data_IF_896464218263
#
_entry.id   IF_896464218263
#
_cell.length_a   1.000
_cell.length_b   1.000
_cell.length_c   1.000
_cell.angle_alpha   90.00
_cell.angle_beta   90.00
_cell.angle_gamma   90.00
#
_symmetry.space_group_name_H-M   'P 1'
#
loop_
_entity.id
_entity.type
_entity.pdbx_description
1 polymer ?
#
# COMPACT_ATOMS: atom_id res chain seq x y z
N UNK A 1 19.81 38.53 -8.41
CA UNK A 1 18.74 37.46 -9.44
C UNK A 1 18.86 36.23 -9.27
N UNK A 2 18.53 35.53 -8.34
CA UNK A 2 18.70 34.16 -8.07
C UNK A 2 18.02 33.45 -9.86
N UNK A 3 18.71 32.55 -10.84
CA UNK A 3 18.09 32.05 -11.55
C UNK A 3 17.16 30.85 -11.22
N UNK A 4 16.32 31.12 -11.73
CA UNK A 4 14.89 30.18 -11.83
C UNK A 4 15.21 29.10 -12.75
N UNK A 5 15.68 28.04 -12.47
CA UNK A 5 16.45 27.36 -13.03
C UNK A 5 14.88 26.29 -13.75
N UNK A 6 15.21 26.77 -15.11
CA UNK A 6 13.89 26.40 -15.74
C UNK A 6 13.48 25.16 -16.01
N UNK A 7 12.44 24.59 -15.18
CA UNK A 7 11.87 23.25 -15.40
C UNK A 7 12.14 22.32 -16.67
N UNK A 8 13.09 21.97 -16.96
CA UNK A 8 13.28 21.24 -18.63
C UNK A 8 12.66 20.38 -18.12
N UNK A 9 11.85 19.71 -19.51
CA UNK A 9 11.17 18.39 -19.07
C UNK A 9 12.09 17.32 -19.26
N UNK A 10 12.69 16.45 -18.18
CA UNK A 10 13.35 15.52 -17.76
C UNK A 10 13.59 14.76 -19.76
N UNK A 11 12.66 14.33 -20.01
CA UNK A 11 12.70 12.92 -21.45
C UNK A 11 13.49 14.22 -22.40
N UNK A 12 12.80 15.51 -22.45
CA UNK A 12 12.98 16.00 -23.44
C UNK A 12 14.71 16.43 -23.51
N UNK A 13 15.53 16.92 -22.01
CA UNK A 13 16.91 17.37 -21.77
C UNK A 13 17.75 15.37 -22.19
N UNK A 14 17.10 14.37 -21.77
CA UNK A 14 17.33 13.30 -22.44
C UNK A 14 17.85 12.67 -23.41
N UNK A 15 16.90 13.55 -24.63
CA UNK A 15 16.96 13.73 -26.06
C UNK A 15 18.45 14.23 -26.76
N UNK A 16 18.31 15.71 -26.05
CA UNK A 16 19.23 16.07 -25.86
C UNK A 16 20.61 15.78 -25.96
N UNK A 17 20.86 15.34 -24.73
CA UNK A 17 21.96 14.23 -24.52
C UNK A 17 22.31 13.58 -25.16
N UNK A 18 21.47 12.74 -25.76
CA UNK A 18 21.64 11.75 -26.99
C UNK A 18 21.98 12.38 -27.43
N UNK A 19 21.45 13.47 -28.69
CA UNK A 19 22.23 13.91 -29.71
C UNK A 19 23.39 14.12 -29.50
N UNK A 20 23.65 14.83 -28.89
CA UNK A 20 25.21 15.17 -28.11
C UNK A 20 26.36 14.18 -27.83
N UNK A 21 25.69 12.95 -27.33
CA UNK A 21 26.54 11.43 -27.54
C UNK A 21 26.49 10.81 -28.88
N UNK A 22 25.71 11.15 -29.44
CA UNK A 22 25.60 10.72 -30.98
C UNK A 22 26.63 11.39 -31.91
N UNK A 23 26.68 12.64 -31.84
CA UNK A 23 28.07 13.54 -32.10
C UNK A 23 29.17 13.35 -32.01
N UNK A 24 29.10 13.37 -30.89
CA UNK A 24 30.37 13.11 -29.93
C UNK A 24 31.08 11.70 -30.77
N UNK A 25 30.23 10.59 -30.67
CA UNK A 25 30.58 8.87 -31.43
C UNK A 25 30.84 9.05 -32.49
N UNK A 26 30.20 9.87 -33.52
CA UNK A 26 30.58 10.03 -34.75
C UNK A 26 31.69 10.50 -35.32
N UNK A 27 32.01 11.34 -34.78
CA UNK A 27 33.38 12.67 -34.84
C UNK A 27 34.43 11.65 -34.14
N UNK A 28 34.20 11.01 -33.45
CA UNK A 28 35.95 10.61 -32.26
C UNK A 28 35.46 8.50 -32.53
N UNK A 29 34.91 8.12 -33.15
CA UNK A 29 34.88 6.74 -33.07
C UNK A 29 34.15 6.26 -34.38
N UNK A 30 35.19 5.49 -35.19
CA UNK A 30 35.03 4.65 -36.86
C UNK A 30 34.11 3.91 -36.23
N UNK A 31 33.81 3.10 -35.33
CA UNK A 31 32.47 1.75 -35.38
C UNK A 31 32.30 1.89 -34.00
N UNK A 32 31.23 1.99 -33.71
CA UNK A 32 30.44 1.98 -32.08
C UNK A 32 29.22 0.87 -32.10
N UNK A 33 28.97 -0.18 -31.20
CA UNK A 33 27.72 -0.69 -30.71
C UNK A 33 26.67 0.47 -30.02
N UNK A 34 25.70 -0.05 -29.42
CA UNK A 34 24.49 0.62 -28.67
C UNK A 34 24.81 0.48 -27.30
N UNK A 35 26.24 -0.40 -26.81
CA UNK A 35 26.93 -1.06 -25.67
C UNK A 35 27.41 0.64 -25.24
N UNK A 36 28.38 1.06 -26.01
CA UNK A 36 29.03 2.28 -26.18
C UNK A 36 28.26 3.39 -26.41
N UNK A 37 27.12 3.27 -26.95
CA UNK A 37 26.65 4.56 -27.03
C UNK A 37 25.71 4.95 -25.39
N UNK A 38 25.42 3.13 -24.78
CA UNK A 38 24.69 3.16 -23.89
C UNK A 38 25.89 4.07 -22.28
N UNK A 39 26.95 3.39 -22.49
CA UNK A 39 28.19 4.00 -21.67
C UNK A 39 28.31 5.07 -21.91
N UNK A 40 28.90 5.70 -23.02
CA UNK A 40 29.00 7.09 -23.10
C UNK A 40 27.86 8.54 -22.89
N UNK A 41 26.25 7.56 -22.66
CA UNK A 41 25.08 8.32 -22.69
C UNK A 41 24.66 8.34 -20.81
N UNK A 42 25.36 7.03 -20.15
CA UNK A 42 25.20 7.44 -18.63
C UNK A 42 26.38 7.81 -18.11
N UNK A 43 27.52 8.40 -18.76
CA UNK A 43 28.35 8.90 -18.45
C UNK A 43 28.16 10.30 -18.30
N UNK A 44 27.63 10.88 -19.25
CA UNK A 44 26.98 12.08 -19.49
C UNK A 44 25.53 12.60 -18.59
N UNK A 45 24.79 11.47 -18.44
CA UNK A 45 24.01 11.64 -17.65
C UNK A 45 24.62 11.61 -15.57
N UNK A 46 25.03 10.78 -15.29
CA UNK A 46 25.64 10.98 -14.30
C UNK A 46 26.52 12.19 -14.17
N UNK A 47 27.34 13.14 -14.85
CA UNK A 47 27.91 14.55 -14.94
C UNK A 47 26.40 15.27 -14.71
N UNK A 48 25.43 15.19 -15.38
CA UNK A 48 24.22 15.62 -15.36
C UNK A 48 23.39 15.58 -14.03
N UNK A 49 23.99 15.18 -12.91
CA UNK A 49 23.02 14.67 -11.93
C UNK A 49 22.20 13.69 -12.23
N UNK A 50 21.66 12.82 -13.09
CA UNK A 50 20.81 12.18 -13.38
C UNK A 50 21.11 9.98 -12.94
N UNK A 51 19.80 9.52 -12.97
CA UNK A 51 20.19 8.13 -12.78
C UNK A 51 20.44 7.98 -14.07
N UNK A 52 20.87 6.72 -14.25
CA UNK A 52 21.36 5.78 -15.30
C UNK A 52 20.34 5.03 -15.84
N UNK A 53 20.31 4.78 -16.98
CA UNK A 53 19.03 4.31 -18.15
C UNK A 53 19.85 2.74 -18.49
N UNK A 54 18.53 2.28 -18.40
CA UNK A 54 18.75 0.66 -18.59
C UNK A 54 19.14 0.29 -20.46
N UNK A 55 19.24 -0.14 -21.24
CA UNK A 55 19.14 -0.54 -22.53
C UNK A 55 18.12 -0.33 -23.44
N UNK A 56 17.34 -1.09 -22.95
CA UNK A 56 15.65 -1.05 -23.67
C UNK A 56 15.08 0.50 -23.64
N UNK A 57 15.65 1.24 -22.10
CA UNK A 57 15.45 2.80 -22.40
C UNK A 57 16.42 3.51 -23.40
N UNK A 58 17.52 3.31 -23.42
CA UNK A 58 17.95 3.73 -24.33
C UNK A 58 17.52 3.56 -25.80
N UNK A 59 17.21 2.48 -26.04
CA UNK A 59 16.54 2.26 -27.36
C UNK A 59 15.07 2.82 -27.65
N UNK A 60 14.35 2.86 -26.85
CA UNK A 60 13.10 3.75 -27.08
C UNK A 60 13.40 5.36 -27.22
N UNK A 61 14.37 5.74 -26.69
CA UNK A 61 15.19 7.35 -27.34
C UNK A 61 15.27 7.22 -28.67
N UNK A 62 16.75 6.08 -28.82
CA UNK A 62 16.56 6.23 -30.15
C UNK A 62 15.30 6.22 -31.49
N UNK A 63 14.82 4.91 -30.87
CA UNK A 63 13.22 5.00 -32.18
C UNK A 63 12.89 6.65 -31.69
N UNK A 64 12.67 7.05 -31.06
CA UNK A 64 11.55 8.24 -30.88
C UNK A 64 12.13 8.92 -31.79
N UNK A 65 13.73 9.41 -31.16
CA UNK A 65 14.78 10.27 -32.51
C UNK A 65 14.44 10.36 -33.90
N UNK A 66 14.24 8.70 -34.44
CA UNK A 66 14.21 9.07 -35.63
C UNK A 66 12.84 8.79 -36.16
N UNK A 67 11.81 8.04 -35.65
CA UNK A 67 10.34 7.62 -36.43
C UNK A 67 9.07 8.86 -35.36
N UNK A 68 9.86 9.48 -34.44
CA UNK A 68 8.57 10.53 -34.31
C UNK A 68 9.49 12.05 -34.52
N UNK A 69 10.71 12.20 -34.48
CA UNK A 69 11.11 13.47 -34.30
C UNK A 69 11.85 13.60 -35.64
N UNK A 70 12.38 12.50 -36.46
CA UNK A 70 13.14 12.38 -37.94
C UNK A 70 15.11 13.02 -38.21
N UNK A 71 15.43 13.33 -37.03
CA UNK A 71 16.38 14.10 -36.59
C UNK A 71 17.64 12.88 -36.99
N UNK A 72 17.51 11.64 -36.74
CA UNK A 72 18.75 10.24 -37.11
C UNK A 72 18.22 9.47 -38.09
N UNK A 73 19.02 9.04 -39.46
CA UNK A 73 18.75 8.10 -40.09
C UNK A 73 19.65 7.26 -40.06
N UNK A 74 19.19 5.91 -40.06
CA UNK A 74 19.27 4.26 -39.70
C UNK A 74 18.79 4.01 -37.77
N UNK A 75 17.95 2.99 -38.11
CA UNK A 75 17.66 2.31 -36.76
C UNK A 75 17.23 1.02 -37.26
N UNK A 76 18.69 0.47 -36.45
CA UNK A 76 18.53 -1.59 -36.39
C UNK A 76 17.41 -1.56 -35.21
N UNK A 77 16.55 -2.23 -35.55
CA UNK A 77 15.84 -3.24 -34.90
C UNK A 77 16.08 -4.82 -34.96
N UNK A 78 16.34 -5.42 -34.36
CA UNK A 78 16.11 -6.46 -33.79
C UNK A 78 16.90 -7.31 -32.81
N UNK A 79 17.24 -7.34 -31.25
CA UNK A 79 17.78 -8.19 -30.65
C UNK A 79 17.75 -9.70 -30.87
N UNK A 80 18.38 -10.15 -31.15
CA UNK A 80 18.64 -11.83 -31.46
C UNK A 80 19.46 -12.03 -30.60
N UNK A 81 20.10 -13.41 -30.47
CA UNK A 81 21.12 -13.86 -29.75
C UNK A 81 22.47 -13.35 -29.61
N UNK A 82 22.90 -12.64 -30.54
CA UNK A 82 24.11 -12.16 -30.66
C UNK A 82 24.29 -10.89 -30.44
N UNK A 83 24.65 -10.38 -29.53
CA UNK A 83 24.95 -8.67 -28.63
C UNK A 83 25.73 -8.31 -29.63
N UNK A 84 25.78 -7.87 -30.64
CA UNK A 84 27.22 -7.24 -31.40
C UNK A 84 26.96 -6.99 -33.38
N UNK A 85 26.05 -6.32 -33.26
CA UNK A 85 25.81 -5.81 -34.49
C UNK A 85 26.47 -4.17 -34.68
N UNK A 86 27.12 -3.55 -35.59
CA UNK A 86 27.90 -2.23 -35.86
C UNK A 86 26.33 -1.78 -36.23
N UNK A 87 26.43 -0.66 -35.34
CA UNK A 87 25.13 -0.02 -35.34
C UNK A 87 25.28 2.06 -35.74
N UNK A 88 25.56 2.32 -37.10
CA UNK A 88 25.88 3.58 -37.14
C UNK A 88 24.80 4.52 -37.02
N UNK A 89 24.71 5.42 -36.11
CA UNK A 89 23.05 6.34 -36.21
C UNK A 89 24.00 7.75 -36.53
N UNK A 90 23.57 7.94 -37.68
CA UNK A 90 24.00 9.12 -38.61
C UNK A 90 22.84 10.24 -37.72
N UNK A 91 23.15 11.79 -37.79
CA UNK A 91 22.50 12.53 -37.86
C UNK A 91 21.67 13.03 -38.96
N UNK A 92 20.51 13.51 -39.33
CA UNK A 92 20.37 14.01 -40.51
C UNK A 92 20.53 15.11 -40.61
N UNK A 93 20.73 16.36 -39.24
CA UNK A 93 21.15 17.71 -39.58
C UNK A 93 22.17 18.06 -38.14
N UNK A 94 22.48 18.85 -38.51
CA UNK A 94 23.77 19.45 -37.60
C UNK A 94 22.70 19.26 -35.99
N UNK A 95 23.87 19.31 -35.59
CA UNK A 95 23.43 19.21 -34.03
C UNK A 95 22.82 20.11 -33.10
N UNK A 96 23.14 21.46 -33.88
CA UNK A 96 22.30 22.91 -33.06
C UNK A 96 20.72 22.62 -33.86
N UNK A 97 20.48 22.10 -35.32
CA UNK A 97 19.07 21.83 -35.78
C UNK A 97 18.28 20.59 -35.05
N UNK A 98 19.01 20.06 -34.74
CA UNK A 98 18.08 19.02 -33.68
C UNK A 98 18.06 19.36 -32.64
N UNK A 99 18.66 20.09 -32.19
CA UNK A 99 18.49 20.24 -30.76
C UNK A 99 16.71 21.37 -30.86
N UNK A 100 16.74 22.42 -32.21
CA UNK A 100 15.95 22.62 -32.43
C UNK A 100 14.72 22.17 -32.59
N UNK A 101 14.46 20.95 -33.77
CA UNK A 101 13.52 20.46 -33.80
C UNK A 101 13.06 19.59 -32.43
N UNK A 102 14.06 18.81 -31.62
CA UNK A 102 13.10 18.46 -30.38
C UNK A 102 12.26 19.76 -29.42
N UNK A 103 13.18 20.85 -29.08
CA UNK A 103 12.51 21.56 -28.29
C UNK A 103 11.49 22.38 -28.75
N UNK A 104 11.01 22.38 -30.69
CA UNK A 104 9.79 22.48 -31.20
C UNK A 104 8.75 21.67 -31.23
N UNK A 105 9.16 20.13 -30.79
CA UNK A 105 7.97 19.33 -30.84
C UNK A 105 7.50 19.43 -29.11
N UNK A 106 8.51 19.43 -28.15
CA UNK A 106 7.68 19.45 -27.00
C UNK A 106 7.24 20.89 -26.18
N UNK A 107 7.35 21.79 -27.71
CA UNK A 107 6.82 22.93 -27.33
C UNK A 107 5.12 22.89 -28.10
N UNK A 108 5.41 22.00 -28.72
CA UNK A 108 3.95 21.84 -29.60
C UNK A 108 2.72 21.00 -28.94
N UNK A 109 3.29 20.25 -28.12
CA UNK A 109 3.11 19.02 -27.65
C UNK A 109 2.37 19.98 -26.15
N UNK A 110 3.05 20.32 -25.64
CA UNK A 110 2.62 21.35 -24.44
C UNK A 110 1.50 22.35 -24.44
N UNK A 111 1.81 23.05 -25.50
CA UNK A 111 0.33 23.64 -26.45
C UNK A 111 -0.70 23.19 -26.55
N UNK A 112 -0.61 21.55 -27.30
CA UNK A 112 -1.62 20.86 -27.33
C UNK A 112 -2.42 20.30 -26.23
N UNK A 113 -1.46 19.75 -25.33
CA UNK A 113 -2.17 19.77 -24.05
C UNK A 113 -3.00 20.33 -23.20
N UNK A 114 -2.71 22.19 -22.91
CA UNK A 114 -3.43 23.19 -22.88
C UNK A 114 -4.26 23.31 -23.59
N UNK A 115 -4.75 23.40 -24.68
CA UNK A 115 -5.69 24.03 -25.79
C UNK A 115 -6.77 22.14 -25.74
N UNK A 116 -6.17 21.42 -25.35
CA UNK A 116 -7.13 19.86 -24.70
C UNK A 116 -8.23 20.47 -23.51
N UNK A 117 -7.01 20.43 -22.60
CA UNK A 117 -7.66 20.66 -21.12
C UNK A 117 -8.99 22.11 -21.35
N UNK A 118 -8.23 23.27 -22.03
CA UNK A 118 -8.94 24.45 -22.08
C UNK A 118 -10.55 23.80 -22.15
N UNK A 119 -10.47 23.37 -23.62
CA UNK A 119 -11.55 23.05 -24.52
C UNK A 119 -12.32 21.60 -23.71
N UNK A 120 -11.75 20.95 -23.19
CA UNK A 120 -12.25 20.06 -21.86
C UNK A 120 -13.29 20.72 -20.49
N UNK A 121 -12.34 21.75 -20.31
CA UNK A 121 -13.38 23.05 -19.36
C UNK A 121 -14.50 23.56 -19.91
N UNK A 122 -13.91 23.72 -21.15
CA UNK A 122 -15.07 24.76 -21.94
C UNK A 122 -16.49 23.73 -22.15
N UNK A 123 -16.38 22.40 -22.83
CA UNK A 123 -17.12 21.36 -23.03
C UNK A 123 -17.70 20.86 -21.99
N UNK A 124 -17.11 21.08 -20.66
CA UNK A 124 -17.56 20.64 -19.23
C UNK A 124 -18.78 21.82 -18.99
N UNK A 125 -18.33 22.82 -18.85
CA UNK A 125 -18.99 23.92 -18.22
C UNK A 125 -20.45 24.36 -19.86
N UNK A 126 -19.87 24.16 -21.03
CA UNK A 126 -21.41 24.54 -21.60
C UNK A 126 -22.04 23.31 -21.58
N UNK A 127 -22.35 21.41 -21.37
CA UNK A 127 -22.82 20.63 -21.12
C UNK A 127 -23.71 20.91 -19.43
N UNK A 128 -23.31 21.93 -18.95
CA UNK A 128 -23.77 22.17 -17.21
C UNK A 128 -24.50 23.63 -17.49
N UNK A 129 -25.00 24.01 -18.80
CA UNK A 129 -25.48 25.08 -19.12
C UNK A 129 -26.33 25.08 -20.03
N UNK A 130 -26.82 23.54 -20.49
CA UNK A 130 -27.50 22.93 -21.90
C UNK A 130 -28.71 22.32 -21.43
N UNK A 131 -29.21 22.39 -20.08
CA UNK A 131 -30.18 21.64 -19.61
C UNK A 131 -30.94 22.61 -19.19
N UNK A 132 -31.49 23.79 -19.92
CA UNK A 132 -32.79 24.58 -19.24
C UNK A 132 -33.17 25.07 -20.58
N UNK A 133 -34.02 24.12 -21.52
CA UNK A 133 -35.28 24.58 -22.10
C UNK A 133 -36.10 24.59 -20.99
N UNK A 134 -36.44 25.50 -20.99
CA UNK A 134 -38.15 26.16 -20.28
C UNK A 134 -38.66 25.46 -20.61
N UNK A 135 -38.79 23.99 -20.21
CA UNK A 135 -40.33 23.50 -20.14
C UNK A 135 -40.82 23.86 -18.67
N UNK A 136 -42.28 24.46 -18.71
CA UNK A 136 -42.88 24.52 -18.27
C UNK A 136 -43.27 23.61 -16.92
N UNK A 137 -43.00 24.19 -15.62
CA UNK A 137 -43.19 23.11 -14.49
C UNK A 137 -44.36 23.04 -14.09
N UNK A 138 -45.18 21.69 -14.86
CA UNK A 138 -46.54 21.26 -14.33
C UNK A 138 -46.17 20.90 -13.08
N UNK A 139 -46.50 21.60 -11.74
CA UNK A 139 -46.24 20.55 -10.66
C UNK A 139 -47.23 20.02 -10.17
N UNK A 140 -46.56 18.80 -9.74
CA UNK A 140 -47.51 17.62 -9.11
C UNK A 140 -46.63 17.83 -7.55
N UNK A 141 -46.83 18.52 -6.90
CA UNK A 141 -47.05 18.60 -5.44
C UNK A 141 -48.13 17.87 -4.91
N UNK A 142 -47.65 16.41 -3.78
CA UNK A 142 -48.06 16.65 -2.75
C UNK A 142 -46.84 15.60 -1.97
N UNK A 143 -46.11 14.48 -2.70
CA UNK A 143 -45.20 13.75 -1.98
C UNK A 143 -44.01 13.56 -1.77
N UNK A 144 -43.55 14.71 -2.46
CA UNK A 144 -41.64 14.61 -2.21
C UNK A 144 -41.41 15.71 -1.19
N UNK A 145 -41.71 16.43 -0.54
CA UNK A 145 -41.19 17.47 0.58
C UNK A 145 -40.61 16.78 1.42
N UNK A 146 -41.31 15.69 2.28
CA UNK A 146 -40.55 14.71 3.32
C UNK A 146 -39.30 14.12 3.42
N UNK A 147 -39.34 13.26 1.93
CA UNK A 147 -37.59 13.01 1.39
C UNK A 147 -36.55 13.77 1.38
N UNK A 148 -37.17 14.39 0.35
CA UNK A 148 -36.11 15.74 0.42
C UNK A 148 -35.77 16.77 1.77
N UNK A 149 -36.40 16.65 2.27
CA UNK A 149 -36.30 17.41 3.32
C UNK A 149 -35.47 16.67 4.52
N UNK A 150 -35.56 15.21 4.86
CA UNK A 150 -34.71 14.54 5.42
C UNK A 150 -33.33 14.28 5.16
N UNK A 151 -33.18 14.20 3.51
CA UNK A 151 -31.81 14.07 2.78
C UNK A 151 -30.97 15.41 3.01
N UNK A 152 -31.77 16.61 2.64
CA UNK A 152 -31.13 17.41 3.04
C UNK A 152 -30.29 17.73 4.89
N UNK A 153 -31.75 17.26 5.80
CA UNK A 153 -30.68 17.25 7.55
C UNK A 153 -29.92 15.99 7.47
N UNK A 154 -29.59 14.97 6.60
CA UNK A 154 -28.77 13.77 6.87
C UNK A 154 -27.49 14.61 6.19
N UNK A 155 -27.39 15.34 5.62
CA UNK A 155 -26.35 16.12 4.47
C UNK A 155 -25.46 16.96 5.51
N UNK A 156 -26.55 18.01 5.90
CA UNK A 156 -26.07 18.67 7.09
C UNK A 156 -25.26 18.09 8.07
N UNK A 157 -26.03 17.03 8.66
CA UNK A 157 -25.58 16.51 9.89
C UNK A 157 -23.87 15.51 9.72
N UNK A 158 -24.15 15.71 8.20
CA UNK A 158 -22.46 15.28 7.91
C UNK A 158 -21.72 16.08 7.61
N UNK A 159 -22.09 17.20 7.11
CA UNK A 159 -20.65 17.99 7.20
C UNK A 159 -20.33 18.79 8.75
N UNK A 160 -21.40 19.12 9.21
CA UNK A 160 -20.95 19.13 10.75
C UNK A 160 -20.11 18.48 11.38
N UNK A 161 -20.40 16.98 11.28
CA UNK A 161 -19.30 15.86 11.90
C UNK A 161 -18.08 16.53 11.47
N UNK A 162 -17.63 16.77 9.78
CA UNK A 162 -16.84 16.62 8.89
C UNK A 162 -15.63 17.58 9.44
N UNK A 163 -16.12 18.65 9.52
CA UNK A 163 -16.05 19.93 10.20
C UNK A 163 -15.31 19.96 11.65
N UNK A 164 -16.43 19.16 12.73
CA UNK A 164 -15.89 19.14 14.01
C UNK A 164 -15.05 18.33 14.11
N UNK A 165 -14.57 17.14 13.39
CA UNK A 165 -13.29 16.26 12.92
C UNK A 165 -12.18 16.69 12.83
N UNK A 166 -12.23 18.24 11.73
CA UNK A 166 -11.26 18.48 11.51
C UNK A 166 -10.66 19.48 12.12
N UNK A 167 -11.67 19.84 13.31
CA UNK A 167 -11.12 21.02 13.95
C UNK A 167 -9.76 20.57 15.29
N UNK A 168 -9.82 19.27 15.64
CA UNK A 168 -9.08 18.61 16.72
C UNK A 168 -9.60 19.27 17.65
N UNK A 169 -10.53 18.77 18.27
CA UNK A 169 -10.84 19.97 19.77
C UNK A 169 -10.66 18.92 21.48
N UNK A 170 -9.98 19.34 22.40
CA UNK A 170 -9.13 19.00 22.96
C UNK A 170 -10.18 18.36 24.26
N UNK A 171 -11.03 19.11 24.41
CA UNK A 171 -12.40 18.66 25.43
C UNK A 171 -13.67 17.64 24.37
N UNK A 172 -14.46 17.52 25.01
CA UNK A 172 -15.54 16.35 24.31
C UNK A 172 -16.64 17.30 24.59
N UNK A 173 -16.38 18.80 24.75
CA UNK A 173 -17.80 19.68 25.07
C UNK A 173 -18.14 19.71 23.12
N UNK A 174 -17.73 19.71 22.27
CA UNK A 174 -17.99 19.74 21.30
C UNK A 174 -19.26 19.05 20.63
N UNK A 175 -19.05 17.52 21.54
CA UNK A 175 -20.12 16.65 21.16
C UNK A 175 -21.61 16.81 21.52
N UNK A 176 -21.91 17.86 22.80
CA UNK A 176 -23.11 18.22 22.93
C UNK A 176 -23.48 18.97 21.83
N UNK A 177 -23.11 19.84 20.81
CA UNK A 177 -22.86 20.69 19.93
C UNK A 177 -23.40 20.12 18.34
N UNK A 178 -22.79 19.06 18.89
CA UNK A 178 -23.36 17.76 17.61
C UNK A 178 -24.94 17.53 17.36
N UNK A 179 -25.13 17.26 18.90
CA UNK A 179 -26.35 16.46 19.38
C UNK A 179 -27.95 17.35 19.04
N UNK A 180 -27.35 18.88 19.55
CA UNK A 180 -28.11 19.85 19.56
C UNK A 180 -29.38 19.78 17.88
N UNK A 181 -30.39 19.76 18.67
CA UNK A 181 -31.40 20.27 16.99
C UNK A 181 -31.76 21.76 16.62
N UNK A 182 -30.41 22.26 15.88
CA UNK A 182 -30.04 23.86 15.52
C UNK A 182 -29.82 23.32 14.44
N UNK A 183 -29.69 24.55 13.26
CA UNK A 183 -29.12 24.62 11.91
C UNK A 183 -27.99 24.53 12.13
N UNK A 184 -27.85 24.05 11.09
CA UNK A 184 -26.23 23.59 10.27
C UNK A 184 -25.10 25.40 10.88
N UNK A 185 -25.08 26.66 10.35
CA UNK A 185 -24.99 27.44 10.94
C UNK A 185 -24.32 27.60 12.29
N UNK A 186 -25.47 27.69 13.03
CA UNK A 186 -25.22 27.81 14.23
C UNK A 186 -24.11 27.00 14.64
N UNK A 187 -24.84 25.92 14.50
CA UNK A 187 -23.43 24.66 15.41
C UNK A 187 -22.14 25.06 14.99
N UNK A 188 -22.08 25.38 13.42
CA UNK A 188 -20.44 25.59 12.94
C UNK A 188 -20.01 26.84 13.83
N UNK A 189 -21.16 27.60 14.11
CA UNK A 189 -20.25 29.22 15.03
C UNK A 189 -20.16 29.05 16.26
N UNK A 190 -20.99 27.39 17.10
CA UNK A 190 -20.68 27.50 18.12
C UNK A 190 -19.68 26.42 18.08
N UNK A 191 -19.54 25.65 17.35
CA UNK A 191 -17.78 25.50 16.98
C UNK A 191 -16.70 26.08 17.00
N UNK A 192 -16.90 26.83 16.42
CA UNK A 192 -15.75 28.22 15.95
C UNK A 192 -15.65 28.47 17.66
N UNK A 193 -16.39 29.02 18.15
CA UNK A 193 -16.60 29.75 20.10
C UNK A 193 -15.89 28.96 20.36
N UNK A 194 -15.82 27.52 20.45
CA UNK A 194 -15.76 26.79 21.42
C UNK A 194 -14.05 26.52 21.23
N UNK A 195 -13.60 26.39 19.93
CA UNK A 195 -12.47 26.31 19.21
C UNK A 195 -11.62 27.71 19.65
N UNK A 196 -12.42 28.46 19.84
CA UNK A 196 -11.61 29.90 20.28
C UNK A 196 -11.25 29.57 21.61
N UNK A 197 -12.12 29.37 22.44
CA UNK A 197 -11.99 29.48 24.06
C UNK A 197 -11.06 28.94 24.27
N UNK A 198 -11.11 27.24 23.67
CA UNK A 198 -9.97 26.11 24.36
C UNK A 198 -8.50 26.99 23.80
N UNK A 199 -8.18 27.36 22.44
CA UNK A 199 -7.17 28.08 22.04
C UNK A 199 -6.57 29.11 23.26
N UNK A 200 -7.97 30.12 23.10
CA UNK A 200 -7.54 31.25 24.90
C UNK A 200 -6.74 30.80 26.07
N UNK A 201 -7.59 29.77 26.16
CA UNK A 201 -7.57 28.79 27.58
C UNK A 201 -5.60 28.92 27.46
N UNK A 202 -5.31 27.64 26.50
CA UNK A 202 -4.22 27.62 25.90
C UNK A 202 -2.73 28.47 25.63
N UNK A 203 -3.25 29.82 25.31
CA UNK A 203 -2.47 31.20 25.45
C UNK A 203 -2.11 31.27 26.63
N UNK A 204 -3.45 31.15 27.57
CA UNK A 204 -2.20 31.15 29.54
C UNK A 204 -1.58 30.39 30.02
N UNK A 205 -1.59 29.61 29.52
CA UNK A 205 -0.81 27.99 29.65
C UNK A 205 0.37 27.90 28.88
N UNK A 206 0.80 28.35 27.27
CA UNK A 206 1.58 27.91 26.58
C UNK A 206 3.12 29.21 26.57
N UNK A 207 2.88 30.15 27.47
CA UNK A 207 3.94 30.66 28.12
C UNK A 207 4.64 29.85 27.92
N UNK A 208 4.70 28.91 28.63
CA UNK A 208 6.25 27.28 29.63
C UNK A 208 6.55 26.90 28.11
N UNK A 209 5.43 26.77 27.54
CA UNK A 209 5.72 25.46 26.32
C UNK A 209 7.15 25.47 25.35
N UNK A 210 8.11 24.82 25.01
CA UNK A 210 8.70 24.90 24.14
C UNK A 210 8.42 24.33 22.60
N UNK A 211 9.38 25.20 21.71
CA UNK A 211 8.43 25.69 20.58
C UNK A 211 8.73 24.36 19.23
N UNK A 212 8.07 23.35 19.51
CA UNK A 212 8.13 22.42 18.84
C UNK A 212 7.37 22.72 17.33
N UNK A 213 8.21 21.95 16.28
CA UNK A 213 8.03 22.89 14.81
C UNK A 213 6.64 21.90 14.80
N UNK A 214 6.09 21.99 13.48
CA UNK A 214 4.70 21.91 13.36
C UNK A 214 4.97 20.49 12.38
N UNK A 215 6.32 19.72 11.93
CA UNK A 215 7.10 18.88 11.28
C UNK A 215 7.18 17.65 12.87
N UNK A 216 7.72 17.87 13.66
CA UNK A 216 8.11 17.24 14.85
C UNK A 216 7.15 16.43 15.54
N UNK A 217 6.04 16.69 15.67
CA UNK A 217 4.81 16.69 16.00
C UNK A 217 3.90 15.62 15.26
N UNK A 218 3.97 15.40 13.46
CA UNK A 218 3.67 14.97 13.11
C UNK A 218 4.51 13.63 12.68
N UNK A 219 5.89 13.37 13.20
CA UNK A 219 6.86 12.56 13.15
C UNK A 219 6.42 12.05 14.89
N UNK A 220 5.82 12.29 15.69
CA UNK A 220 5.76 12.04 16.90
C UNK A 220 4.40 11.23 16.49
N UNK A 221 3.78 11.81 15.76
CA UNK A 221 2.02 10.96 15.36
C UNK A 221 2.45 9.51 14.88
N UNK A 222 3.80 9.67 13.94
CA UNK A 222 3.94 8.30 13.02
C UNK A 222 4.77 7.37 13.38
N UNK A 223 5.33 7.98 14.75
CA UNK A 223 6.41 7.21 15.16
C UNK A 223 5.37 6.20 16.36
N UNK A 224 4.19 6.58 16.82
CA UNK A 224 3.18 6.24 17.24
C UNK A 224 2.29 5.30 16.66
N UNK A 225 1.61 5.27 15.29
CA UNK A 225 1.40 4.68 14.77
C UNK A 225 1.93 3.26 14.24
N UNK A 226 3.18 3.51 14.07
CA UNK A 226 3.89 2.52 13.48
C UNK A 226 4.41 1.60 14.37
N UNK A 227 4.22 1.64 15.72
CA UNK A 227 4.30 1.10 17.24
C UNK A 227 3.08 0.50 17.17
N UNK A 228 1.91 0.81 16.84
CA UNK A 228 0.50 0.20 17.44
C UNK A 228 1.08 -0.88 16.48
N UNK A 229 1.28 -0.60 14.82
CA UNK A 229 1.33 -1.45 13.74
C UNK A 229 2.40 -2.86 14.75
N UNK A 230 3.52 -2.04 15.18
CA UNK A 230 4.54 -3.42 15.37
C UNK A 230 3.80 -4.24 16.59
N UNK A 231 3.08 -3.36 17.10
CA UNK A 231 2.72 -4.50 18.51
C UNK A 231 1.36 -5.68 18.04
N UNK A 232 0.69 -5.05 16.93
CA UNK A 232 -0.25 -5.73 16.46
C UNK A 232 0.12 -6.86 15.65
N UNK A 233 1.04 -6.97 14.95
CA UNK A 233 1.93 -7.54 14.41
C UNK A 233 2.71 -8.71 14.76
N UNK A 234 3.75 -8.35 16.40
CA UNK A 234 3.64 -8.81 17.14
C UNK A 234 3.14 -10.11 17.79
N UNK A 235 1.51 -9.45 18.38
CA UNK A 235 0.29 -10.15 18.44
C UNK A 235 0.16 -11.52 17.52
N UNK A 236 -0.06 -10.96 15.80
CA UNK A 236 0.10 -11.86 15.23
C UNK A 236 0.40 -12.83 15.12
N UNK A 237 2.04 -13.13 15.50
CA UNK A 237 2.95 -14.29 15.29
C UNK A 237 3.82 -13.69 14.38
N UNK A 238 4.20 -12.90 14.23
CA UNK A 238 5.30 -12.30 13.08
C UNK A 238 6.77 -12.24 13.84
N UNK A 239 8.02 -12.58 13.00
CA UNK A 239 9.30 -12.15 13.70
C UNK A 239 9.65 -10.64 14.12
N UNK A 240 9.87 -10.62 15.27
CA UNK A 240 9.75 -9.25 16.03
C UNK A 240 10.66 -8.74 15.45
N UNK A 241 12.10 -9.04 15.52
CA UNK A 241 13.36 -8.61 14.89
C UNK A 241 13.31 -8.20 13.83
N UNK A 242 12.43 -8.63 12.53
CA UNK A 242 12.31 -8.65 11.05
C UNK A 242 11.31 -7.45 10.98
N UNK A 243 10.37 -7.42 11.63
CA UNK A 243 9.41 -5.96 12.11
C UNK A 243 10.32 -5.28 12.40
N UNK A 244 10.98 -5.22 13.12
CA UNK A 244 11.38 -3.78 13.65
C UNK A 244 12.54 -3.32 12.34
N UNK A 245 13.57 -3.53 12.00
CA UNK A 245 13.57 -3.72 10.92
C UNK A 245 13.67 -2.71 9.63
N UNK A 246 11.95 -3.37 9.09
CA UNK A 246 11.34 -3.06 8.20
C UNK A 246 10.48 -1.97 8.47
N UNK A 247 10.12 -1.60 9.98
CA UNK A 247 9.26 -0.55 10.71
C UNK A 247 10.28 0.82 10.56
N UNK A 248 11.32 0.72 10.20
CA UNK A 248 12.40 1.71 10.54
C UNK A 248 12.63 2.11 9.03
N UNK A 249 12.40 1.53 8.05
CA UNK A 249 12.47 1.17 6.85
C UNK A 249 11.60 2.22 6.44
N UNK A 250 9.93 1.71 6.72
CA UNK A 250 9.33 2.33 6.72
C UNK A 250 9.44 4.09 7.30
N UNK A 251 9.42 4.19 8.52
CA UNK A 251 9.73 5.63 9.01
C UNK A 251 10.47 6.61 8.32
N UNK A 252 11.96 5.91 7.80
CA UNK A 252 12.85 6.76 7.00
C UNK A 252 12.13 7.25 5.66
N UNK A 253 11.61 6.49 5.64
CA UNK A 253 10.73 6.96 3.72
C UNK A 253 9.47 7.81 4.38
N UNK A 254 8.80 7.82 5.20
CA UNK A 254 7.75 8.26 5.36
C UNK A 254 8.06 9.63 6.70
N UNK A 255 8.99 10.01 7.06
CA UNK A 255 9.58 11.30 8.52
C UNK A 255 9.41 12.40 7.60
N UNK A 256 9.42 12.59 6.30
CA UNK A 256 9.74 14.00 5.86
C UNK A 256 8.41 14.13 5.11
N UNK A 257 6.99 13.28 4.73
CA UNK A 257 6.05 13.35 4.56
C UNK A 257 5.11 13.94 4.79
N UNK A 258 4.90 14.66 5.08
CA UNK A 258 3.54 15.13 5.82
C UNK A 258 1.90 14.93 5.88
N UNK A 259 1.66 14.72 4.50
CA UNK A 259 0.39 14.45 3.61
C UNK A 259 0.16 12.96 3.65
N UNK A 260 1.03 11.83 4.25
CA UNK A 260 0.81 10.79 4.79
C UNK A 260 0.39 10.70 5.94
N UNK A 261 0.88 11.26 6.86
CA UNK A 261 0.32 11.54 8.26
C UNK A 261 -0.92 11.78 9.08
N UNK A 262 -1.09 13.02 7.67
CA UNK A 262 -2.85 13.87 7.98
C UNK A 262 -3.68 12.97 7.12
N UNK A 263 -3.30 12.40 6.19
CA UNK A 263 -4.80 11.88 5.48
C UNK A 263 -4.57 10.59 5.60
N UNK A 264 -3.76 9.74 6.46
CA UNK A 264 -3.85 8.31 6.77
C UNK A 264 -5.62 7.55 6.41
N UNK A 265 -6.52 8.34 6.55
CA UNK A 265 -7.87 7.35 6.69
C UNK A 265 -8.32 7.73 4.94
N UNK A 266 -8.00 8.70 4.61
CA UNK A 266 -8.41 8.44 3.35
C UNK A 266 -7.27 8.11 2.06
N UNK A 267 -6.45 7.70 2.36
CA UNK A 267 -6.06 6.52 1.73
C UNK A 267 -5.53 5.19 2.16
N UNK A 268 -5.57 4.48 0.94
CA UNK A 268 -4.84 2.57 1.64
C UNK A 268 -3.24 2.48 1.72
N UNK A 269 -2.78 3.56 1.79
CA UNK A 269 -1.74 3.48 1.28
C UNK A 269 -0.70 3.48 3.12
N UNK A 270 -1.58 3.42 4.57
CA UNK A 270 -1.04 2.42 5.54
C UNK A 270 -1.43 0.88 5.26
N UNK A 271 -2.60 0.73 4.84
CA UNK A 271 -2.74 -1.24 4.41
C UNK A 271 -1.94 -1.70 3.38
N UNK A 272 -1.52 -0.64 2.12
CA UNK A 272 -0.42 -1.32 1.49
C UNK A 272 1.11 -1.22 2.01
N UNK A 273 1.42 -0.83 2.96
CA UNK A 273 2.54 -0.70 3.98
C UNK A 273 2.46 -1.80 4.48
N UNK A 274 1.24 -2.23 5.44
CA UNK A 274 1.02 -3.23 6.50
C UNK A 274 1.00 -5.13 5.54
N UNK A 275 0.34 -4.69 4.39
CA UNK A 275 0.48 -6.04 3.68
C UNK A 275 1.57 -6.30 2.66
N UNK A 276 2.36 -5.38 2.81
CA UNK A 276 3.92 -5.50 2.18
C UNK A 276 4.67 -6.04 3.39
N UNK A 277 4.53 -5.50 4.91
CA UNK A 277 5.02 -6.15 5.57
C UNK A 277 4.56 -7.22 6.41
N UNK A 278 3.35 -7.87 5.91
CA UNK A 278 2.67 -9.27 6.55
C UNK A 278 3.35 -10.11 5.51
N UNK A 279 3.72 -9.71 3.99
CA UNK A 279 4.23 -10.60 3.17
C UNK A 279 5.74 -10.77 2.88
N UNK A 280 6.56 -10.09 3.38
CA UNK A 280 7.80 -10.46 3.38
C UNK A 280 8.17 -10.41 4.90
N UNK A 281 7.75 -10.50 6.05
CA UNK A 281 8.37 -10.89 7.34
C UNK A 281 7.77 -12.11 7.55
N UNK A 282 8.34 -13.14 8.21
CA UNK A 282 8.45 -14.34 8.35
C UNK A 282 7.31 -14.45 9.57
N UNK A 283 6.36 -15.58 9.56
CA UNK A 283 5.44 -15.63 10.24
C UNK A 283 5.98 -16.78 11.05
N UNK A 284 5.94 -16.56 12.13
CA UNK A 284 6.96 -17.69 13.27
C UNK A 284 6.16 -18.45 13.66
N UNK A 285 4.68 -18.83 13.98
CA UNK A 285 3.81 -19.62 14.45
C UNK A 285 3.32 -20.55 13.53
N UNK A 286 4.02 -20.32 12.33
CA UNK A 286 3.18 -21.73 11.51
C UNK A 286 4.33 -22.76 11.52
N UNK A 287 5.77 -22.89 11.53
CA UNK A 287 6.65 -23.69 12.13
C UNK A 287 6.17 -24.18 13.30
N UNK A 288 5.54 -23.71 14.28
CA UNK A 288 5.38 -24.37 15.93
C UNK A 288 4.34 -25.36 15.28
N UNK A 289 3.30 -24.84 14.90
CA UNK A 289 1.74 -25.48 14.35
C UNK A 289 2.00 -26.46 13.62
N UNK A 290 3.11 -26.71 12.73
CA UNK A 290 3.62 -27.87 11.42
C UNK A 290 4.04 -28.96 12.48
N UNK A 291 5.02 -28.54 13.46
CA UNK A 291 6.11 -29.08 14.42
C UNK A 291 4.98 -29.73 15.09
N UNK A 292 3.73 -29.12 15.56
CA UNK A 292 2.94 -29.72 16.99
C UNK A 292 1.79 -30.82 15.60
N UNK A 293 1.86 -30.67 14.85
CA UNK A 293 1.10 -31.75 14.11
C UNK A 293 1.71 -33.01 13.78
N UNK A 294 3.08 -32.73 13.38
CA UNK A 294 3.71 -33.75 13.23
C UNK A 294 4.16 -34.77 14.48
N UNK A 295 4.27 -34.34 15.35
CA UNK A 295 4.42 -34.71 16.42
C UNK A 295 3.36 -35.93 16.98
N UNK A 296 2.40 -34.89 17.22
CA UNK A 296 0.60 -35.91 17.50
C UNK A 296 0.85 -36.57 16.19
N UNK A 297 0.68 -36.65 14.73
CA UNK A 297 0.89 -37.92 13.88
C UNK A 297 1.47 -38.93 14.23
N UNK A 298 3.10 -38.55 14.68
CA UNK A 298 3.61 -39.74 14.99
C UNK A 298 3.74 -40.31 16.47
N UNK A 299 2.99 -39.63 17.23
CA UNK A 299 2.50 -39.80 18.53
C UNK A 299 1.26 -41.19 18.35
N UNK A 300 0.31 -40.44 17.37
CA UNK A 300 -0.22 -41.46 16.84
C UNK A 300 -0.17 -42.44 16.27
N UNK A 301 0.47 -42.26 15.54
CA UNK A 301 1.09 -43.51 14.82
C UNK A 301 1.61 -44.45 15.79
N UNK A 302 2.78 -44.08 16.34
CA UNK A 302 3.48 -45.12 17.36
C UNK A 302 2.26 -45.90 18.74
N UNK A 303 1.64 -45.39 19.03
CA UNK A 303 0.17 -45.53 20.23
C UNK A 303 -0.52 -46.88 19.04
N UNK A 304 -1.11 -46.03 17.88
CA UNK A 304 -2.07 -47.15 16.86
C UNK A 304 -1.20 -48.19 16.92
N UNK A 305 -0.14 -48.71 16.91
CA UNK A 305 1.09 -49.62 16.41
C UNK A 305 1.12 -50.45 17.58
N UNK A 306 1.38 -49.87 19.00
CA UNK A 306 1.37 -50.35 20.16
C UNK A 306 -0.18 -51.18 20.43
N UNK A 307 -1.55 -50.67 20.18
CA UNK A 307 -2.06 -50.81 20.74
C UNK A 307 -3.18 -51.69 19.98
N UNK A 308 -2.80 -51.79 18.52
CA UNK A 308 -3.52 -52.29 17.36
C UNK A 308 -3.71 -53.43 17.81
N UNK A 309 -3.06 -54.71 18.40
CA UNK A 309 -3.46 -56.24 19.18
C UNK A 309 -3.87 -56.33 19.99
N UNK A 310 -4.65 -55.48 20.76
CA UNK A 310 -5.59 -55.07 22.09
C UNK A 310 -6.98 -55.46 21.59
N UNK A 311 -6.91 -54.35 20.65
CA UNK A 311 -8.95 -53.75 20.21
C UNK A 311 -8.87 -53.49 18.78
N UNK A 312 -10.38 -53.99 18.11
CA UNK A 312 -9.90 -53.81 16.98
C UNK A 312 -9.74 -52.22 16.34
N UNK A 313 -9.35 -52.11 15.47
CA UNK A 313 -9.46 -50.68 14.84
C UNK A 313 -10.00 -50.01 14.51
N UNK A 314 -11.72 -50.27 14.82
CA UNK A 314 -12.57 -48.95 14.32
C UNK A 314 -13.58 -48.38 15.79
N UNK A 315 -12.82 -49.27 16.49
CA UNK A 315 -13.26 -48.70 17.98
C UNK A 315 -11.82 -47.95 18.66
N UNK A 316 -10.26 -48.49 18.52
CA UNK A 316 -9.24 -47.78 18.76
C UNK A 316 -8.65 -46.79 18.50
N UNK A 317 -9.11 -46.14 16.61
CA UNK A 317 -8.89 -45.38 16.04
C UNK A 317 -9.37 -43.90 16.46
N UNK A 318 -11.07 -43.88 17.29
CA UNK A 318 -11.82 -42.79 17.56
C UNK A 318 -11.26 -42.66 18.99
N UNK A 319 -10.83 -43.48 20.00
CA UNK A 319 -10.58 -43.38 21.80
C UNK A 319 -9.26 -42.82 21.30
N UNK A 320 -8.52 -43.26 20.30
CA UNK A 320 -7.05 -42.66 20.50
C UNK A 320 -7.00 -40.78 19.94
N UNK A 321 -7.76 -40.86 18.91
CA UNK A 321 -8.17 -39.43 18.16
C UNK A 321 -8.70 -38.42 19.58
N UNK A 322 -9.90 -38.84 20.63
CA UNK A 322 -10.00 -38.08 21.12
C UNK A 322 -9.06 -37.94 22.43
N UNK A 323 -8.48 -38.54 22.84
CA UNK A 323 -6.97 -39.14 23.91
C UNK A 323 -5.96 -37.82 23.18
N UNK A 324 -5.24 -37.96 22.25
CA UNK A 324 -4.19 -36.93 21.81
C UNK A 324 -5.17 -35.34 21.57
N UNK A 325 -6.50 -35.39 21.35
CA UNK A 325 -6.94 -33.75 20.91
C UNK A 325 -7.23 -33.27 22.48
N UNK A 326 -7.50 -33.53 23.33
CA UNK A 326 -7.25 -33.75 24.96
C UNK A 326 -6.48 -32.85 26.10
N UNK A 327 -5.30 -33.62 25.28
CA UNK A 327 -3.48 -33.64 25.77
C UNK A 327 -2.65 -32.07 25.34
N UNK A 328 -2.74 -31.10 26.50
CA UNK A 328 -2.21 -29.73 26.07
C UNK A 328 -0.83 -29.65 25.50
N UNK A 329 -0.35 -30.80 25.91
CA UNK A 329 1.09 -30.73 25.37
C UNK A 329 1.38 -32.29 25.31
N UNK A 330 1.69 -32.88 23.76
CA UNK A 330 2.79 -33.97 23.39
C UNK A 330 3.77 -34.02 23.68
N UNK A 331 4.51 -34.98 24.44
CA UNK A 331 6.11 -35.35 23.74
C UNK A 331 6.37 -36.52 24.30
N UNK A 332 7.57 -36.49 23.09
CA UNK A 332 7.81 -38.27 22.95
C UNK A 332 8.13 -38.78 24.08
N UNK A 333 9.02 -37.73 25.02
CA UNK A 333 9.56 -38.72 26.24
C UNK A 333 8.34 -39.71 26.77
N UNK A 334 7.11 -38.84 27.20
CA UNK A 334 5.76 -39.83 27.37
C UNK A 334 5.48 -40.88 26.83
N UNK A 335 6.00 -41.26 25.18
CA UNK A 335 5.49 -42.50 24.65
C UNK A 335 7.08 -42.92 25.32
N UNK A 336 8.06 -42.89 24.95
CA UNK A 336 9.30 -44.00 25.33
C UNK A 336 9.06 -44.00 27.19
N UNK A 337 8.70 -43.40 27.76
CA UNK A 337 8.27 -44.10 29.13
C UNK A 337 7.25 -45.22 29.43
N UNK A 338 6.16 -45.29 28.08
CA UNK A 338 5.30 -45.42 27.73
C UNK A 338 3.75 -45.24 28.54
N UNK A 339 4.03 -43.72 29.03
CA UNK A 339 3.07 -43.15 29.82
C UNK A 339 1.91 -42.84 29.53
N UNK A 340 1.47 -42.70 28.00
CA UNK A 340 0.57 -42.35 27.17
C UNK A 340 -0.21 -43.81 26.94
N UNK A 341 0.66 -44.62 26.76
CA UNK A 341 0.41 -46.42 26.80
C UNK A 341 -0.54 -46.54 28.08
N UNK A 342 -0.16 -46.31 28.96
CA UNK A 342 -0.85 -46.95 30.54
C UNK A 342 -2.22 -46.35 30.53
N UNK A 343 -1.86 -44.88 30.46
CA UNK A 343 -3.50 -43.94 30.48
C UNK A 343 -4.21 -44.31 29.57
N UNK A 344 -4.07 -44.93 28.25
CA UNK A 344 -5.15 -45.31 27.01
C UNK A 344 -5.59 -46.57 27.79
N UNK A 345 -4.72 -47.49 27.75
CA UNK A 345 -4.93 -48.78 29.07
C UNK A 345 -6.30 -48.23 29.69
N UNK A 346 -6.31 -48.11 30.68
CA UNK A 346 -6.97 -47.21 31.81
C UNK A 346 -8.52 -46.67 31.67
N UNK A 347 -8.29 -45.88 30.30
CA UNK A 347 -9.58 -45.68 29.66
C UNK A 347 -10.12 -46.41 29.08
N UNK A 348 -9.84 -47.33 28.12
CA UNK A 348 -10.39 -48.60 27.56
C UNK A 348 -10.49 -49.93 28.14
N UNK A 349 -9.84 -50.06 29.68
CA UNK A 349 -10.74 -50.47 30.92
C UNK A 349 -12.15 -50.16 31.34
N UNK A 350 -11.47 -49.08 31.52
CA UNK A 350 -13.06 -48.21 32.21
C UNK A 350 -14.32 -47.97 30.99
N UNK A 351 -14.08 -47.79 30.30
CA UNK A 351 -14.90 -48.00 29.12
C UNK A 351 -15.42 -49.18 28.73
N UNK A 352 -14.48 -50.81 28.72
CA UNK A 352 -15.32 -52.02 28.64
C UNK A 352 -16.08 -52.19 29.77
N UNK A 353 -15.68 -51.80 31.12
CA UNK A 353 -16.61 -51.11 32.28
C UNK A 353 -18.05 -51.17 31.97
N UNK A 354 -17.84 -49.94 31.09
CA UNK A 354 -19.15 -48.77 30.77
C UNK A 354 -19.99 -49.84 30.05
N UNK A 355 -19.67 -50.57 28.69
CA UNK A 355 -20.11 -50.86 27.82
C UNK A 355 -20.74 -52.43 28.66
N UNK A 356 -20.04 -53.55 28.97
CA UNK A 356 -20.52 -54.29 29.73
C UNK A 356 -21.96 -53.83 30.80
N UNK A 357 -21.66 -52.54 31.48
CA UNK A 357 -23.01 -52.23 32.59
C UNK A 357 -23.88 -51.19 31.43
N UNK A 358 -23.71 -51.54 30.36
CA UNK A 358 -24.84 -51.09 29.07
C UNK A 358 -25.67 -52.14 28.89
N UNK A 359 -25.17 -53.34 28.41
CA UNK A 359 -25.29 -54.86 27.53
C UNK A 359 -26.23 -55.38 29.09
N UNK A 360 -25.52 -55.38 30.48
CA UNK A 360 -26.32 -56.06 31.70
C UNK A 360 -27.62 -55.45 31.77
N UNK A 361 -28.24 -53.75 31.34
CA UNK A 361 -29.30 -53.51 31.62
C UNK A 361 -30.26 -53.37 30.28
N UNK A 362 -29.69 -53.88 29.35
CA UNK A 362 -30.70 -54.36 27.85
C UNK A 362 -31.27 -55.87 28.19
N UNK A 363 -30.44 -56.59 29.08
CA UNK A 363 -31.17 -58.43 29.21
C UNK A 363 -32.09 -58.20 30.22
N UNK A 364 -32.48 -57.00 31.29
CA UNK A 364 -33.12 -57.10 32.24
C UNK A 364 -34.47 -56.50 32.44
N UNK A 365 -34.60 -55.79 30.75
CA UNK A 365 -35.83 -55.14 30.83
C UNK A 365 -37.00 -55.90 29.77
#
# INVERSE_FOLDING_TARGET
>A
MRSIKKSTNKHQHKLIVLISTLNYMNLNLKQYTQSNILYYFNNNMKKNGQKPVKLKTLQSYLYKLEKVLGVTINYYKHLGVNMGTEVHYKLKYNKKECYRIINKHFREKKEERYKKRANAYIEKTCIKNRSVEKWECSNNSYNKKEEKENDKKSIEKSQVKKYAKKCNFKSNAFLSILNLEAEKDFKIEALKAIKKAENNKYKRINDIKPNNSKLENKQKELIRMLNEIKANLKNEGYSSKQLEIKIQNVYEQYKNKPHFIIEKDKYSDLEKIIGKLKKTVEYTNRRTQENEIDIRNNIFSILLEQLKHKTDMSVLVPILKNYLSKQNKLEYSKVFSNHYYYELLELMEDNKNYLQLRESKKVTS
#
